data_IF_141805576925
#
_entry.id   IF_141805576925
#
_cell.length_a   1.000
_cell.length_b   1.000
_cell.length_c   1.000
_cell.angle_alpha   90.00
_cell.angle_beta   90.00
_cell.angle_gamma   90.00
#
_symmetry.space_group_name_H-M   'P 1'
#
loop_
_entity.id
_entity.type
_entity.pdbx_description
1 polymer ?
#
# COMPACT_ATOMS: atom_id res chain seq x y z
N UNK A 1 -10.15 -3.12 -1.47
CA UNK A 1 -9.31 -2.45 -2.65
C UNK A 1 -8.04 -2.26 -2.08
N UNK A 2 -6.74 -2.06 -2.76
CA UNK A 2 -5.45 -1.48 -2.47
C UNK A 2 -5.91 -0.30 -2.03
N UNK A 3 -6.37 0.46 -2.60
CA UNK A 3 -6.55 1.94 -2.61
C UNK A 3 -7.22 2.40 -1.18
N UNK A 4 -8.32 1.37 -1.11
CA UNK A 4 -9.59 1.93 0.03
C UNK A 4 -8.44 1.59 1.25
N UNK A 5 -7.58 0.44 1.22
CA UNK A 5 -6.90 -0.03 2.26
C UNK A 5 -5.91 1.22 2.82
N UNK A 6 -5.32 1.54 1.66
CA UNK A 6 -4.49 2.91 1.93
C UNK A 6 -4.84 4.38 2.48
N UNK A 7 -6.42 4.42 2.21
CA UNK A 7 -7.00 5.76 2.34
C UNK A 7 -7.23 5.43 4.21
N UNK A 8 -7.62 3.80 4.18
CA UNK A 8 -8.01 3.89 5.70
C UNK A 8 -6.55 3.60 6.69
N UNK A 9 -5.69 3.42 5.81
CA UNK A 9 -4.44 3.85 6.68
C UNK A 9 -3.60 5.26 6.93
N UNK A 10 -3.83 5.86 5.89
CA UNK A 10 -4.06 7.06 5.82
C UNK A 10 -4.78 7.81 6.95
N UNK A 11 -6.08 7.51 7.02
CA UNK A 11 -6.47 8.34 7.87
C UNK A 11 -6.33 8.05 9.33
N UNK A 12 -5.91 6.61 9.82
CA UNK A 12 -5.31 6.58 10.96
C UNK A 12 -3.59 7.09 11.06
N UNK A 13 -3.04 8.10 10.55
CA UNK A 13 -1.69 8.29 10.63
C UNK A 13 -0.63 7.42 10.27
N UNK A 14 -1.04 6.24 9.65
CA UNK A 14 0.26 5.72 9.05
C UNK A 14 0.56 5.95 7.72
N UNK A 15 2.30 6.29 7.88
CA UNK A 15 3.08 6.18 6.95
C UNK A 15 2.84 5.88 5.47
N UNK A 16 2.23 6.22 4.84
CA UNK A 16 2.23 6.05 3.25
C UNK A 16 3.53 6.13 2.87
N UNK A 17 4.55 5.16 2.24
CA UNK A 17 5.79 5.67 1.97
C UNK A 17 5.61 5.60 0.44
N UNK A 18 4.36 4.71 -0.38
CA UNK A 18 4.15 4.88 -1.82
C UNK A 18 2.65 4.42 -1.89
N UNK A 19 2.37 5.14 -2.95
CA UNK A 19 1.08 5.28 -3.09
C UNK A 19 0.69 4.02 -4.24
N UNK A 20 -0.92 3.28 -3.85
CA UNK A 20 -0.94 2.61 -5.19
C UNK A 20 -0.89 2.52 -6.48
N UNK A 21 0.29 2.01 -6.71
CA UNK A 21 0.26 1.95 -8.53
C UNK A 21 0.26 1.12 -9.09
N UNK A 22 0.01 0.74 -10.59
CA UNK A 22 -0.68 -0.13 -11.22
C UNK A 22 1.01 -0.69 -11.84
N UNK A 23 1.45 -1.98 -11.59
CA UNK A 23 2.88 -2.17 -12.43
C UNK A 23 2.20 -2.87 -13.83
N UNK A 24 3.39 -3.07 -14.26
CA UNK A 24 3.14 -3.45 -15.78
C UNK A 24 2.47 -4.94 -16.25
N UNK A 25 2.69 -5.69 -15.60
CA UNK A 25 1.77 -6.95 -15.39
C UNK A 25 0.86 -7.11 -14.44
N UNK A 26 0.05 -5.84 -14.37
CA UNK A 26 -1.14 -5.68 -14.05
C UNK A 26 -1.67 -5.55 -12.21
N UNK A 27 -0.54 -5.87 -11.66
CA UNK A 27 -0.65 -5.83 -10.48
C UNK A 27 -0.79 -4.36 -9.49
N UNK A 28 -1.50 -4.33 -8.66
CA UNK A 28 -1.54 -3.30 -7.69
C UNK A 28 -0.70 -2.86 -6.58
N UNK A 29 0.34 -2.18 -6.45
CA UNK A 29 1.41 -2.44 -4.99
C UNK A 29 1.10 -0.91 -4.44
N UNK A 30 1.21 -1.03 -3.64
CA UNK A 30 1.32 0.59 -2.22
C UNK A 30 2.27 -0.37 -0.90
N UNK A 31 2.97 1.00 -0.35
CA UNK A 31 3.92 0.36 0.25
C UNK A 31 3.30 1.63 1.60
N UNK A 32 3.63 0.93 3.33
CA UNK A 32 3.27 1.78 4.55
C UNK A 32 4.33 1.07 4.67
N UNK A 33 4.81 2.81 6.25
CA UNK A 33 5.89 2.16 7.23
C UNK A 33 5.01 1.88 8.43
N UNK A 34 5.73 0.77 9.19
CA UNK A 34 5.30 0.75 10.63
C UNK A 34 5.81 1.62 11.52
N UNK A 35 5.24 1.87 13.18
CA UNK A 35 6.56 2.91 13.85
C UNK A 35 7.84 2.42 13.94
N UNK A 36 8.34 0.87 13.79
CA UNK A 36 10.14 0.25 14.12
C UNK A 36 10.66 0.97 12.44
N UNK A 37 9.73 1.21 11.76
CA UNK A 37 9.93 1.77 10.14
C UNK A 37 10.78 0.37 9.72
N UNK A 38 9.66 -0.65 9.38
CA UNK A 38 9.14 -1.51 8.70
C UNK A 38 8.81 -1.44 7.30
N UNK A 39 8.84 -1.95 6.39
CA UNK A 39 7.86 -1.12 5.03
C UNK A 39 7.08 -3.09 4.72
N UNK A 40 5.54 -2.21 4.37
CA UNK A 40 4.57 -3.18 4.59
C UNK A 40 4.35 -3.26 3.40
N UNK A 41 4.39 -4.19 2.09
CA UNK A 41 3.70 -4.03 0.66
C UNK A 41 2.09 -4.61 1.07
N UNK A 42 1.41 -3.55 0.75
CA UNK A 42 -0.01 -4.26 0.00
C UNK A 42 -0.12 -3.97 -1.28
N UNK A 43 -0.58 -5.21 -1.85
CA UNK A 43 -0.24 -5.57 -3.21
C UNK A 43 -2.19 -6.21 -3.68
N UNK A 44 -2.44 -6.48 -4.81
CA UNK A 44 -3.58 -7.05 -5.61
C UNK A 44 -3.14 -8.54 -5.76
N UNK A 45 -3.70 -9.76 -5.63
CA UNK A 45 -3.15 -11.17 -5.92
C UNK A 45 -3.04 -10.59 -7.22
N UNK A 46 -2.37 -11.80 -8.31
CA UNK A 46 -2.14 -11.67 -9.76
C UNK A 46 -2.70 -13.17 -9.82
N UNK A 47 -3.43 -13.72 -10.67
CA UNK A 47 -4.03 -14.75 -10.94
C UNK A 47 -2.78 -15.09 -12.51
#
# INVERSE_FOLDING_TARGET
NVAETIDMMRAQGVKVVKEPTEKPWGQIVAYVADPDGHYIEICTSID
#
